data_IF_449208446766
#
_entry.id   IF_449208446766
#
_cell.length_a   1.000
_cell.length_b   1.000
_cell.length_c   1.000
_cell.angle_alpha   90.00
_cell.angle_beta   90.00
_cell.angle_gamma   90.00
#
_symmetry.space_group_name_H-M   'P 1'
#
loop_
_entity.id
_entity.type
_entity.pdbx_description
1 polymer ?
#
# COMPACT_ATOMS: atom_id res chain seq x y z
N UNK A 1 32.87 1.94 -6.99
CA UNK A 1 31.18 2.12 -7.09
C UNK A 1 30.81 2.18 -5.49
N UNK A 2 30.10 3.52 -5.90
CA UNK A 2 29.02 3.81 -4.29
C UNK A 2 28.62 3.05 -3.38
N UNK A 3 29.20 2.63 -2.86
CA UNK A 3 29.35 1.50 -1.91
C UNK A 3 27.90 1.46 -0.52
N UNK A 4 27.18 1.91 -0.91
CA UNK A 4 25.98 2.56 0.26
C UNK A 4 24.81 2.66 0.03
N UNK A 5 24.18 2.03 -1.28
CA UNK A 5 22.87 3.05 -1.93
C UNK A 5 21.77 1.29 -1.00
N UNK A 6 21.36 2.42 -0.35
CA UNK A 6 20.48 1.65 0.65
C UNK A 6 18.97 1.29 -0.25
N UNK A 7 18.56 0.24 0.03
CA UNK A 7 17.16 0.05 -0.90
C UNK A 7 16.46 -0.16 0.03
N UNK A 8 15.33 1.24 0.82
CA UNK A 8 14.54 0.96 1.55
C UNK A 8 13.36 0.57 0.43
N UNK A 9 12.47 -0.60 1.23
CA UNK A 9 11.30 -1.44 0.59
C UNK A 9 10.36 -0.98 1.73
N UNK A 10 8.78 -0.62 1.42
CA UNK A 10 7.79 -0.40 2.02
C UNK A 10 6.63 -1.20 1.88
N UNK A 11 5.96 -2.46 2.60
CA UNK A 11 5.11 -2.73 2.59
C UNK A 11 4.37 -2.50 3.92
N UNK A 12 3.05 -2.97 3.87
CA UNK A 12 1.64 -2.47 4.41
C UNK A 12 0.86 -3.86 4.72
N UNK A 13 0.69 -4.59 5.43
CA UNK A 13 0.18 -6.08 5.61
C UNK A 13 -0.67 -6.22 6.91
N UNK A 14 -1.84 -6.99 5.99
CA UNK A 14 -2.78 -7.12 7.40
C UNK A 14 -2.61 -9.11 7.64
N UNK A 15 -3.20 -9.59 8.66
CA UNK A 15 -3.11 -10.74 8.80
C UNK A 15 -3.31 -11.72 7.16
N UNK A 16 -4.54 -11.37 6.63
CA UNK A 16 -4.90 -12.31 5.62
C UNK A 16 -4.57 -11.79 4.30
N UNK A 17 -3.64 -10.85 4.28
CA UNK A 17 -2.94 -10.79 2.89
C UNK A 17 -1.14 -11.51 3.49
N UNK A 18 -0.93 -11.81 4.84
CA UNK A 18 0.68 -12.00 4.69
C UNK A 18 0.89 -12.84 3.57
N UNK A 19 0.28 -14.03 3.20
CA UNK A 19 0.44 -14.74 2.40
C UNK A 19 0.88 -14.65 0.96
N UNK A 20 -0.16 -13.21 0.68
CA UNK A 20 0.19 -12.82 -0.77
C UNK A 20 1.70 -12.37 -0.65
N UNK A 21 2.10 -11.43 0.45
CA UNK A 21 3.00 -10.41 0.63
C UNK A 21 4.35 -11.72 1.01
N UNK A 22 4.06 -12.36 1.31
CA UNK A 22 5.11 -14.17 1.37
C UNK A 22 5.49 -14.28 -0.32
N UNK A 23 4.17 -14.53 -1.26
CA UNK A 23 4.83 -15.19 -2.17
C UNK A 23 5.66 -13.63 -3.31
N UNK A 24 5.01 -12.21 -2.73
CA UNK A 24 5.63 -10.87 -3.65
C UNK A 24 7.10 -11.10 -2.98
N UNK A 25 7.56 -11.09 -1.90
CA UNK A 25 8.84 -11.19 -1.43
C UNK A 25 9.85 -12.08 -2.36
N UNK A 26 9.08 -13.44 -2.12
CA UNK A 26 9.99 -14.54 -2.63
C UNK A 26 9.92 -14.35 -4.02
N UNK A 27 9.12 -13.78 -5.03
CA UNK A 27 9.26 -13.60 -6.46
C UNK A 27 10.31 -12.44 -6.51
N UNK A 28 10.76 -11.44 -5.39
CA UNK A 28 11.39 -10.33 -5.96
C UNK A 28 12.96 -11.29 -5.33
N UNK A 29 12.84 -12.00 -4.31
CA UNK A 29 14.22 -12.64 -3.94
C UNK A 29 14.85 -13.54 -5.26
N UNK A 30 13.90 -14.76 -5.76
CA UNK A 30 13.96 -15.14 -7.01
C UNK A 30 14.71 -14.77 -8.15
N UNK A 31 14.21 -13.30 -8.53
CA UNK A 31 14.37 -12.71 -9.45
C UNK A 31 15.46 -11.54 -9.45
N UNK A 32 16.32 -11.47 -8.63
CA UNK A 32 17.39 -10.09 -8.26
C UNK A 32 18.70 -11.05 -9.09
N UNK A 33 19.50 -9.57 -9.54
CA UNK A 33 20.45 -9.85 -10.80
C UNK A 33 21.57 -10.28 -10.26
N UNK A 34 21.83 -9.53 -9.10
CA UNK A 34 22.64 -9.84 -7.95
C UNK A 34 22.69 -9.75 -6.36
N UNK A 35 23.19 -10.34 -5.39
CA UNK A 35 22.97 -10.58 -4.40
C UNK A 35 22.60 -8.91 -3.37
N UNK A 36 21.59 -8.57 -3.03
CA UNK A 36 21.16 -7.62 -2.85
C UNK A 36 20.57 -7.48 -1.57
N UNK A 37 20.69 -6.66 -0.37
CA UNK A 37 19.76 -6.69 0.62
C UNK A 37 18.78 -5.12 0.98
N UNK A 38 17.83 -5.52 1.20
CA UNK A 38 16.32 -4.49 1.51
C UNK A 38 16.63 -3.82 2.76
N UNK A 39 16.51 -2.99 3.17
CA UNK A 39 15.73 -2.63 4.32
C UNK A 39 14.18 -2.89 4.18
N UNK A 40 13.71 -3.70 4.48
CA UNK A 40 12.00 -3.98 4.25
C UNK A 40 11.06 -3.19 6.17
N UNK A 41 10.63 -2.16 5.41
CA UNK A 41 10.07 -1.38 6.56
C UNK A 41 8.78 -2.33 6.11
N UNK A 42 8.07 -3.30 6.98
CA UNK A 42 6.74 -4.03 7.30
C UNK A 42 5.70 -3.48 8.07
N UNK A 43 4.62 -2.46 7.60
CA UNK A 43 3.55 -2.14 8.78
C UNK A 43 3.01 -3.25 8.67
N UNK A 44 3.13 -3.43 10.03
CA UNK A 44 2.01 -4.72 10.68
C UNK A 44 0.49 -4.34 11.18
N UNK A 45 -0.09 -4.76 10.08
CA UNK A 45 -1.98 -4.31 10.84
C UNK A 45 -2.27 -5.49 11.46
N UNK A 46 -2.11 -5.94 12.34
CA UNK A 46 -2.76 -7.23 13.31
C UNK A 46 -2.58 -8.77 12.22
N UNK A 47 -1.13 -8.74 11.80
CA UNK A 47 -0.25 -10.53 11.31
C UNK A 47 -0.18 -10.82 12.57
N UNK A 48 -1.20 -12.01 13.05
CA UNK A 48 -1.04 -12.61 13.90
C UNK A 48 0.04 -13.33 14.43
N UNK A 49 0.53 -14.33 15.55
CA UNK A 49 2.20 -14.49 15.66
C UNK A 49 2.36 -15.78 14.82
N UNK A 50 1.39 -16.22 14.78
CA UNK A 50 1.27 -18.04 13.76
C UNK A 50 1.72 -17.67 12.29
N UNK A 51 1.15 -16.41 12.02
CA UNK A 51 0.89 -16.02 10.49
C UNK A 51 2.68 -15.49 10.71
N UNK A 52 2.40 -14.59 11.45
CA UNK A 52 4.11 -14.01 11.68
C UNK A 52 5.27 -15.12 11.51
N UNK A 53 5.24 -16.09 12.24
CA UNK A 53 5.83 -17.06 12.14
C UNK A 53 6.08 -17.93 11.14
N UNK A 54 5.11 -17.68 10.47
CA UNK A 54 5.08 -18.81 8.87
C UNK A 54 5.78 -17.42 7.88
N UNK A 55 5.54 -16.22 7.84
CA UNK A 55 6.41 -15.06 7.22
C UNK A 55 7.57 -15.08 6.89
N UNK A 56 8.27 -15.41 8.21
CA UNK A 56 9.65 -14.68 8.76
C UNK A 56 10.16 -16.08 8.48
N UNK A 57 9.67 -17.16 8.22
CA UNK A 57 10.23 -18.59 7.35
C UNK A 57 10.15 -18.77 6.11
N UNK A 58 9.16 -17.85 5.56
CA UNK A 58 8.95 -17.31 3.70
C UNK A 58 10.09 -16.31 3.53
N UNK A 59 10.60 -15.37 4.19
CA UNK A 59 11.79 -14.28 4.02
C UNK A 59 12.88 -15.05 4.26
N UNK A 60 13.84 -14.57 3.49
CA UNK A 60 15.24 -14.71 3.45
C UNK A 60 15.95 -13.43 3.97
N UNK A 61 16.83 -13.66 5.08
CA UNK A 61 17.66 -12.98 5.79
C UNK A 61 18.54 -12.28 5.39
N UNK A 62 19.66 -13.01 4.01
CA UNK A 62 20.14 -12.46 3.19
C UNK A 62 19.93 -11.24 2.44
N UNK A 63 18.81 -11.48 2.13
CA UNK A 63 18.29 -10.11 1.44
C UNK A 63 16.96 -9.07 1.91
N UNK A 64 16.15 -9.62 2.91
CA UNK A 64 15.56 -8.96 3.44
C UNK A 64 15.99 -8.65 4.51
N UNK A 65 16.17 -7.65 5.17
CA UNK A 65 16.40 -7.08 7.02
C UNK A 65 15.26 -6.05 7.21
N UNK A 66 14.10 -7.04 7.42
CA UNK A 66 12.95 -6.34 8.36
C UNK A 66 12.87 -5.98 9.47
N UNK A 67 12.07 -4.45 9.03
CA UNK A 67 11.98 -3.30 10.12
C UNK A 67 10.62 -3.15 10.74
N UNK A 68 9.91 -4.22 11.46
CA UNK A 68 8.48 -4.20 12.04
C UNK A 68 7.70 -3.29 12.47
N UNK A 69 7.03 -2.73 12.25
CA UNK A 69 6.38 -1.13 12.73
C UNK A 69 4.89 -1.49 12.61
N UNK A 70 4.40 -0.98 13.92
CA UNK A 70 2.64 -0.94 14.21
C UNK A 70 2.03 0.32 12.92
N UNK A 71 1.08 0.47 13.38
CA UNK A 71 0.09 1.30 12.54
C UNK A 71 0.27 2.59 13.35
N UNK A 72 0.11 2.40 14.36
CA UNK A 72 0.20 3.61 15.76
C UNK A 72 1.95 3.92 15.72
N UNK A 73 2.69 3.15 15.48
CA UNK A 73 4.36 3.67 15.61
C UNK A 73 4.50 4.41 14.05
N UNK A 74 3.25 4.10 12.57
CA UNK A 74 3.55 4.91 11.73
C UNK A 74 2.99 6.54 11.24
N UNK A 75 2.11 6.59 12.59
CA UNK A 75 1.21 7.19 12.78
C UNK A 75 1.62 8.68 13.51
N UNK A 76 1.58 10.21 13.26
CA UNK A 76 2.25 11.06 14.07
C UNK A 76 1.04 10.86 15.25
N UNK A 77 0.97 11.57 16.83
CA UNK A 77 0.35 11.48 17.67
C UNK A 77 -0.62 12.70 17.49
N UNK A 78 -2.11 12.23 17.87
CA UNK A 78 -2.99 12.79 17.78
C UNK A 78 -3.75 13.04 16.43
N UNK A 79 -3.22 12.66 15.43
CA UNK A 79 -3.49 12.34 14.00
C UNK A 79 -4.74 11.51 14.03
N UNK A 80 -5.91 12.23 13.56
CA UNK A 80 -7.54 11.71 13.23
C UNK A 80 -7.21 11.14 11.56
N UNK A 81 -7.43 10.39 11.28
CA UNK A 81 -7.52 9.76 9.70
C UNK A 81 -8.73 9.78 9.36
N UNK A 82 -9.31 10.56 8.21
CA UNK A 82 -10.05 11.23 6.92
C UNK A 82 -10.98 10.09 8.13
N UNK A 83 -12.41 10.33 8.12
CA UNK A 83 -13.53 9.43 8.22
C UNK A 83 -14.07 8.88 6.38
N UNK A 84 -13.80 7.81 6.11
CA UNK A 84 -13.43 7.35 4.91
C UNK A 84 -14.90 6.41 4.87
N UNK A 85 -16.19 6.93 4.19
CA UNK A 85 -17.28 6.17 3.80
C UNK A 85 -16.89 4.70 2.87
N UNK A 86 -16.21 4.38 2.39
CA UNK A 86 -15.62 3.87 1.44
C UNK A 86 -15.80 1.98 2.52
N UNK A 87 -15.34 1.25 1.72
CA UNK A 87 -15.24 -0.12 2.31
C UNK A 87 -13.07 -0.25 2.52
N UNK A 88 -12.49 0.55 2.61
CA UNK A 88 -10.91 0.59 2.98
C UNK A 88 -10.78 1.10 4.06
N UNK A 89 -9.39 0.54 4.75
CA UNK A 89 -9.25 0.49 6.15
C UNK A 89 -8.11 1.44 6.27
N UNK A 90 -8.30 1.36 7.91
CA UNK A 90 -7.20 2.71 8.37
C UNK A 90 -5.43 2.56 7.39
N UNK A 91 -5.09 1.41 7.16
CA UNK A 91 -4.01 0.81 6.49
C UNK A 91 -4.12 1.80 5.28
N UNK A 92 -4.97 2.32 4.71
CA UNK A 92 -5.05 2.80 3.24
C UNK A 92 -4.18 4.37 3.20
N UNK A 93 -4.35 4.47 4.53
CA UNK A 93 -3.69 5.96 4.39
C UNK A 93 -2.29 5.95 5.48
N UNK A 94 -1.80 5.43 6.16
CA UNK A 94 -0.11 4.79 5.99
C UNK A 94 0.61 4.84 5.25
N UNK A 95 0.24 4.77 4.02
CA UNK A 95 0.97 4.48 2.89
C UNK A 95 1.52 6.50 2.77
N UNK A 96 0.58 7.25 3.26
CA UNK A 96 0.75 8.50 3.26
C UNK A 96 2.14 8.99 4.18
N UNK A 97 2.06 8.52 4.89
CA UNK A 97 2.83 8.44 6.27
C UNK A 97 4.54 8.04 6.37
N UNK A 98 4.60 7.17 5.00
CA UNK A 98 6.01 6.63 4.86
C UNK A 98 7.03 7.56 5.14
N UNK A 99 7.18 8.62 4.59
CA UNK A 99 8.25 9.82 4.63
C UNK A 99 8.60 9.89 6.38
N UNK A 100 7.90 9.80 7.24
CA UNK A 100 7.93 10.00 8.34
C UNK A 100 8.18 9.09 9.44
N UNK A 101 8.23 7.78 8.98
CA UNK A 101 8.54 6.29 10.25
C UNK A 101 9.77 5.56 9.32
N UNK A 102 10.42 6.40 8.05
CA UNK A 102 11.42 5.70 7.41
C UNK A 102 12.71 7.07 8.28
N UNK A 103 13.79 6.18 7.97
CA UNK A 103 15.42 7.12 8.54
C UNK A 103 15.04 8.57 7.20
N UNK A 104 15.55 9.68 8.29
CA UNK A 104 15.08 10.75 7.47
C UNK A 104 16.50 11.22 6.40
N UNK A 105 17.08 10.36 6.15
CA UNK A 105 18.68 10.53 5.25
C UNK A 105 18.69 9.74 4.11
N UNK A 106 17.22 9.09 3.96
CA UNK A 106 16.96 8.64 2.45
C UNK A 106 16.14 9.01 1.36
N UNK A 107 16.58 9.31 0.22
CA UNK A 107 16.63 10.33 -0.92
C UNK A 107 15.82 9.78 -1.29
N UNK A 108 14.84 8.36 -1.63
CA UNK A 108 14.67 7.50 -2.55
C UNK A 108 13.99 5.93 -1.71
N UNK A 109 12.45 5.76 -1.60
CA UNK A 109 11.93 4.15 -0.83
C UNK A 109 11.01 3.88 -1.87
N UNK A 110 10.83 2.53 -2.33
CA UNK A 110 10.07 1.76 -2.60
C UNK A 110 8.55 1.84 -2.29
N UNK A 111 7.74 1.80 -2.03
CA UNK A 111 6.30 1.22 -1.98
C UNK A 111 5.61 0.11 -2.91
N UNK A 112 5.66 -0.92 -2.51
CA UNK A 112 4.92 -1.97 -2.85
C UNK A 112 3.46 -2.40 -2.31
N UNK A 113 2.26 -2.51 -2.81
CA UNK A 113 1.35 -3.23 -2.55
C UNK A 113 1.62 -4.84 -2.38
N UNK A 114 1.26 -5.58 -1.57
CA UNK A 114 0.94 -7.06 -1.01
C UNK A 114 0.80 -8.15 -1.97
N UNK A 115 -0.33 -7.83 -2.90
CA UNK A 115 -0.64 -8.18 -4.11
C UNK A 115 0.14 -8.21 -5.72
N UNK A 116 1.25 -8.27 -5.28
CA UNK A 116 1.84 -8.12 -6.67
C UNK A 116 2.86 -9.10 -6.58
N UNK A 117 3.38 -9.30 -7.60
CA UNK A 117 4.62 -10.41 -8.36
C UNK A 117 5.78 -10.12 -8.98
N UNK A 118 7.01 -9.60 -8.48
CA UNK A 118 7.68 -9.23 -9.55
C UNK A 118 8.75 -10.07 -10.47
N UNK A 119 8.76 -10.02 -11.92
CA UNK A 119 9.66 -10.93 -12.82
C UNK A 119 10.99 -10.15 -12.94
N UNK A 120 11.32 -8.50 -12.51
CA UNK A 120 12.23 -7.76 -12.78
C UNK A 120 12.96 -7.84 -11.45
N UNK A 121 14.56 -7.70 -11.69
CA UNK A 121 14.88 -7.12 -10.34
C UNK A 121 14.51 -5.72 -10.21
N UNK A 122 13.62 -5.58 -8.88
CA UNK A 122 13.42 -3.88 -8.15
C UNK A 122 14.47 -2.87 -8.28
N UNK A 123 15.73 -3.44 -7.98
CA UNK A 123 16.83 -2.56 -7.41
C UNK A 123 17.11 -1.51 -9.06
N UNK A 124 16.17 -1.76 -9.92
CA UNK A 124 16.10 -0.82 -11.43
C UNK A 124 15.50 0.66 -10.82
N UNK A 125 14.24 0.37 -10.52
CA UNK A 125 13.81 0.93 -9.36
C UNK A 125 14.34 2.44 -8.82
N UNK A 126 15.49 2.11 -8.19
CA UNK A 126 15.98 3.24 -7.20
C UNK A 126 17.38 4.13 -8.49
N UNK A 127 17.29 3.01 -9.48
CA UNK A 127 18.64 3.76 -10.05
C UNK A 127 17.76 4.86 -11.05
N UNK A 128 16.06 4.92 -11.33
CA UNK A 128 15.36 5.97 -11.75
C UNK A 128 15.15 7.12 -11.31
N UNK A 129 15.88 8.46 -12.10
CA UNK A 129 15.84 9.80 -11.87
C UNK A 129 14.92 10.34 -11.52
N UNK A 130 14.22 11.47 -10.54
CA UNK A 130 12.59 11.58 -10.35
C UNK A 130 12.74 13.28 -11.23
N UNK A 131 13.98 13.49 -10.68
CA UNK A 131 14.08 15.11 -11.19
C UNK A 131 13.99 15.89 -10.39
N UNK A 132 12.89 16.63 -10.84
CA UNK A 132 12.08 17.92 -10.02
C UNK A 132 10.85 17.12 -9.36
N UNK A 133 10.56 16.02 -9.47
CA UNK A 133 9.14 15.43 -9.33
C UNK A 133 9.31 14.55 -7.48
N UNK A 134 7.90 14.40 -7.01
CA UNK A 134 7.04 14.07 -6.06
C UNK A 134 7.69 12.97 -5.65
N UNK A 135 7.24 12.36 -6.59
CA UNK A 135 7.37 10.50 -6.87
C UNK A 135 7.28 10.26 -8.59
N UNK A 136 7.72 8.93 -8.77
CA UNK A 136 7.44 8.25 -9.68
C UNK A 136 6.15 6.72 -9.33
N UNK A 137 5.47 6.63 -10.61
CA UNK A 137 4.13 5.76 -10.40
C UNK A 137 4.00 5.27 -11.74
N UNK A 138 2.91 4.16 -11.83
CA UNK A 138 2.71 4.22 -13.29
C UNK A 138 1.33 4.24 -13.87
N UNK A 139 0.89 4.46 -15.14
CA UNK A 139 -0.49 5.39 -15.15
C UNK A 139 -1.38 4.45 -14.48
N UNK A 140 -2.65 4.96 -14.37
CA UNK A 140 -3.67 3.93 -13.74
C UNK A 140 -4.56 3.56 -15.43
N UNK A 141 -4.94 2.45 -14.74
CA UNK A 141 -6.09 1.93 -16.36
C UNK A 141 -7.13 3.16 -16.86
N UNK A 142 -7.36 3.88 -15.94
CA UNK A 142 -8.45 4.83 -16.18
C UNK A 142 -7.74 6.23 -16.87
N UNK A 143 -6.73 5.80 -17.08
CA UNK A 143 -6.06 6.75 -17.55
C UNK A 143 -5.76 8.15 -17.49
N UNK A 144 -6.77 9.04 -17.13
CA UNK A 144 -6.90 10.37 -16.85
C UNK A 144 -8.04 11.00 -16.48
N UNK A 145 -7.87 12.05 -15.22
CA UNK A 145 -9.25 12.37 -15.06
C UNK A 145 -10.22 12.71 -15.45
N UNK A 146 -10.45 12.53 -16.44
CA UNK A 146 -11.87 12.85 -16.97
C UNK A 146 -12.30 12.11 -17.40
N UNK A 147 -11.61 10.97 -17.53
CA UNK A 147 -12.34 9.29 -18.02
C UNK A 147 -13.52 8.91 -17.33
N UNK A 148 -14.67 8.23 -18.50
CA UNK A 148 -16.00 7.77 -17.69
C UNK A 148 -16.18 6.99 -17.34
N UNK A 149 -14.90 6.19 -17.28
CA UNK A 149 -15.10 5.00 -16.43
C UNK A 149 -14.34 4.51 -15.21
N UNK A 150 -13.40 5.28 -15.03
CA UNK A 150 -12.86 5.28 -13.73
C UNK A 150 -11.96 6.85 -13.74
N UNK A 151 -12.23 7.51 -13.59
CA UNK A 151 -11.52 9.33 -13.36
C UNK A 151 -12.20 9.50 -12.60
N UNK A 152 -12.40 10.70 -12.43
CA UNK A 152 -12.58 11.66 -11.19
C UNK A 152 -14.06 12.17 -11.16
N UNK A 153 -15.52 12.35 -11.27
CA UNK A 153 -16.58 12.71 -11.44
C UNK A 153 -16.42 14.02 -11.15
N UNK A 154 -15.70 14.61 -10.00
CA UNK A 154 -15.62 16.39 -10.02
C UNK A 154 -14.14 16.49 -10.44
N UNK A 155 -13.28 16.44 -11.56
CA UNK A 155 -12.21 16.62 -11.89
C UNK A 155 -12.33 18.43 -12.88
N UNK A 156 -13.48 18.39 -13.01
CA UNK A 156 -13.89 20.38 -13.23
C UNK A 156 -13.90 21.05 -11.67
N UNK A 157 -14.74 20.50 -11.00
CA UNK A 157 -14.41 21.21 -9.51
C UNK A 157 -13.16 21.10 -9.05
N UNK A 158 -12.55 20.52 -8.85
CA UNK A 158 -10.84 20.30 -8.77
C UNK A 158 -9.71 21.20 -9.59
N UNK A 159 -10.70 21.58 -10.92
CA UNK A 159 -9.83 22.58 -11.61
C UNK A 159 -8.95 22.11 -12.23
N UNK A 160 -8.54 20.57 -13.13
CA UNK A 160 -8.18 19.34 -12.94
C UNK A 160 -9.04 19.47 -15.14
N UNK A 161 -7.51 19.51 -16.21
CA UNK A 161 -7.80 19.38 -17.21
C UNK A 161 -8.51 17.91 -17.27
N UNK A 162 -9.17 17.70 -18.23
CA UNK A 162 -10.13 16.12 -18.77
C UNK A 162 -8.83 15.16 -19.03
N UNK A 163 -7.62 15.39 -19.48
CA UNK A 163 -6.79 14.70 -19.45
C UNK A 163 -5.55 14.71 -19.26
N UNK A 164 -5.88 15.17 -17.89
CA UNK A 164 -4.51 15.56 -16.96
C UNK A 164 -4.57 13.78 -16.06
N UNK A 165 -3.39 13.52 -16.73
CA UNK A 165 -2.99 11.63 -16.24
C UNK A 165 -3.18 11.72 -14.81
N UNK A 166 -3.47 10.53 -14.69
CA UNK A 166 -3.47 9.77 -13.24
C UNK A 166 -3.09 8.51 -13.16
N UNK A 167 -2.41 8.35 -12.02
CA UNK A 167 -1.55 6.61 -11.30
C UNK A 167 -1.97 5.81 -10.42
N UNK A 168 -1.65 4.87 -10.63
CA UNK A 168 -2.05 3.63 -9.86
C UNK A 168 -1.23 4.23 -8.01
N UNK A 169 -1.78 3.76 -7.06
CA UNK A 169 -0.80 4.17 -6.09
C UNK A 169 -0.68 2.66 -5.32
N UNK A 170 -0.37 1.54 -6.17
CA UNK A 170 0.02 0.27 -5.33
C UNK A 170 1.37 0.32 -6.11
N UNK A 171 2.52 0.69 -6.87
CA UNK A 171 3.49 1.06 -6.49
C UNK A 171 4.65 2.57 -6.45
N UNK A 172 4.84 2.81 -5.53
CA UNK A 172 5.29 4.33 -5.54
C UNK A 172 6.68 4.35 -5.55
N UNK A 173 7.65 5.14 -5.99
CA UNK A 173 8.90 5.76 -6.43
C UNK A 173 9.25 6.54 -5.56
N UNK A 174 9.26 7.24 -4.50
CA UNK A 174 8.52 8.30 -3.11
C UNK A 174 10.18 9.17 -3.56
N UNK A 175 10.07 10.14 -3.28
CA UNK A 175 11.05 11.33 -3.05
C UNK A 175 10.75 12.02 -1.57
N UNK A 176 10.96 11.23 -0.29
CA UNK A 176 10.48 11.41 1.02
C UNK A 176 11.03 12.70 1.49
N UNK A 177 12.41 13.04 1.25
CA UNK A 177 12.78 14.87 1.45
C UNK A 177 11.60 15.54 0.86
N UNK A 178 11.31 15.70 -0.75
CA UNK A 178 10.85 16.66 -1.57
C UNK A 178 9.10 16.71 -0.20
N UNK A 179 8.65 15.44 -0.04
CA UNK A 179 7.38 15.36 0.17
C UNK A 179 7.55 15.79 1.49
N UNK A 180 8.39 15.67 2.41
CA UNK A 180 8.75 16.52 3.68
C UNK A 180 8.34 17.71 3.57
N UNK A 181 9.16 18.03 2.62
CA UNK A 181 9.66 19.73 2.07
C UNK A 181 8.14 20.63 1.93
N UNK A 182 7.44 19.91 0.87
CA UNK A 182 6.36 20.17 0.70
C UNK A 182 5.04 19.84 1.46
N UNK A 183 4.79 19.32 2.48
CA UNK A 183 3.81 19.16 2.86
C UNK A 183 2.64 18.21 2.62
N UNK A 184 3.09 17.54 1.85
CA UNK A 184 1.95 16.38 1.03
C UNK A 184 1.38 15.89 1.56
N UNK A 185 1.63 14.97 2.70
CA UNK A 185 0.88 14.07 3.43
C UNK A 185 -0.53 15.12 4.09
N UNK A 186 -0.29 16.05 4.51
CA UNK A 186 -1.13 17.29 5.25
C UNK A 186 -2.43 17.66 3.81
N UNK A 187 -1.57 17.79 2.95
CA UNK A 187 -2.22 18.31 1.49
C UNK A 187 -2.91 17.54 1.11
N UNK A 188 -2.80 15.91 1.21
CA UNK A 188 -3.64 14.99 0.42
C UNK A 188 -4.19 14.30 1.49
N UNK A 189 -4.12 14.15 2.54
CA UNK A 189 -5.58 14.25 3.74
C UNK A 189 -6.37 15.23 3.69
N UNK A 190 -5.96 16.54 3.41
CA UNK A 190 -7.51 17.67 3.61
C UNK A 190 -7.78 17.27 2.65
N UNK A 191 -6.94 16.97 0.67
CA UNK A 191 -7.89 16.78 -0.24
C UNK A 191 -8.85 16.14 0.23
N UNK A 192 -8.74 14.88 0.30
CA UNK A 192 -9.39 13.82 0.76
C UNK A 192 -10.95 14.03 1.55
N UNK A 193 -10.32 15.01 2.67
CA UNK A 193 -11.74 15.36 3.71
C UNK A 193 -12.46 15.79 3.16
N UNK A 194 -12.00 16.83 2.50
CA UNK A 194 -12.93 18.24 1.64
C UNK A 194 -13.63 17.73 0.35
N UNK A 195 -13.28 16.56 -0.20
CA UNK A 195 -13.82 15.85 -0.93
C UNK A 195 -14.35 14.06 -0.94
N UNK A 196 -14.56 13.79 0.24
CA UNK A 196 -15.28 12.47 0.62
C UNK A 196 -16.18 11.47 0.23
N UNK A 197 -16.89 12.67 -0.61
CA UNK A 197 -18.20 11.78 -1.47
C UNK A 197 -17.40 11.30 -3.06
N UNK A 198 -16.53 11.85 -2.95
CA UNK A 198 -15.57 11.48 -4.75
C UNK A 198 -14.44 10.34 -4.45
N UNK A 199 -13.82 10.82 -3.26
CA UNK A 199 -12.88 9.48 -2.58
C UNK A 199 -13.05 8.40 -2.79
N UNK A 200 -13.68 7.72 -4.23
CA UNK A 200 -13.95 6.01 -4.12
C UNK A 200 -12.34 5.20 -3.72
N UNK A 201 -11.02 5.71 -4.07
CA UNK A 201 -9.89 5.14 -3.29
C UNK A 201 -9.47 6.04 -3.22
N UNK A 202 -9.50 6.63 -1.89
CA UNK A 202 -8.88 7.75 -0.47
C UNK A 202 -7.79 8.38 -0.88
N UNK A 203 -6.51 7.21 -0.28
CA UNK A 203 -5.04 7.74 -0.98
C UNK A 203 -4.55 7.76 -2.42
N UNK A 204 -5.14 6.93 -3.85
CA UNK A 204 -4.70 7.26 -5.11
C UNK A 204 -5.83 8.71 -5.35
N UNK A 205 -6.96 9.09 -4.99
CA UNK A 205 -7.43 9.65 -5.12
C UNK A 205 -6.65 11.49 -4.97
N UNK A 206 -6.74 11.41 -3.14
CA UNK A 206 -5.60 12.15 -2.84
C UNK A 206 -4.28 13.00 -3.63
N UNK A 207 -3.70 11.86 -3.66
CA UNK A 207 -2.52 11.49 -4.55
C UNK A 207 -2.42 12.03 -5.91
N UNK A 208 -3.47 11.71 -6.68
CA UNK A 208 -3.34 12.17 -7.99
C UNK A 208 -4.05 13.30 -7.97
N UNK A 209 -4.68 14.21 -7.41
CA UNK A 209 -5.48 15.30 -7.27
C UNK A 209 -4.00 16.80 -6.44
N UNK A 210 -3.71 16.27 -5.64
CA UNK A 210 -2.59 16.93 -4.93
C UNK A 210 -1.67 17.02 -6.06
N UNK A 211 -1.11 15.99 -6.63
CA UNK A 211 0.25 15.60 -7.76
C UNK A 211 -0.21 16.20 -8.68
N UNK A 212 -0.90 16.33 -9.58
CA UNK A 212 -1.37 16.69 -10.48
C UNK A 212 -0.25 17.11 -11.50
N UNK A 213 0.39 16.86 -12.52
CA UNK A 213 1.36 17.47 -12.96
C UNK A 213 2.77 17.22 -12.30
N UNK A 214 2.84 16.64 -11.11
CA UNK A 214 4.25 16.80 -10.10
C UNK A 214 4.34 15.05 -9.63
N UNK A 215 4.13 14.42 -10.60
CA UNK A 215 5.04 12.90 -10.67
C UNK A 215 5.60 12.50 -11.71
N UNK A 216 6.20 11.57 -11.83
CA UNK A 216 7.22 10.85 -12.98
C UNK A 216 6.26 9.84 -13.19
N UNK A 217 5.97 9.56 -14.89
CA UNK A 217 4.94 8.34 -15.53
C UNK A 217 6.29 7.36 -15.51
N UNK A 218 6.63 6.18 -14.89
CA UNK A 218 6.95 4.94 -14.80
C UNK A 218 6.73 3.88 -16.18
N UNK A 219 7.78 3.18 -16.76
CA UNK A 219 7.10 2.28 -17.82
C UNK A 219 6.07 1.25 -17.18
N UNK A 220 4.60 1.49 -18.14
CA UNK A 220 3.68 0.51 -17.21
C UNK A 220 4.12 -1.11 -16.70
N UNK A 221 4.95 -1.29 -17.61
CA UNK A 221 5.65 -2.77 -17.07
C UNK A 221 6.20 -3.00 -15.33
N UNK A 222 6.12 -2.08 -15.00
CA UNK A 222 6.39 -1.79 -13.73
C UNK A 222 4.74 -2.18 -12.49
N UNK A 223 3.60 -1.90 -13.10
CA UNK A 223 2.58 -2.05 -12.55
C UNK A 223 1.43 -2.83 -13.40
N UNK A 224 1.67 -3.65 -13.94
CA UNK A 224 0.65 -4.28 -14.66
C UNK A 224 -0.14 -5.30 -14.33
N UNK A 225 -1.77 -4.87 -14.70
CA UNK A 225 -3.28 -5.16 -14.06
C UNK A 225 -3.19 -6.48 -14.33
N UNK A 226 -3.38 -7.94 -13.80
CA UNK A 226 -3.54 -9.23 -13.60
C UNK A 226 -4.64 -9.37 -15.12
N UNK A 227 -5.84 -8.28 -14.63
CA UNK A 227 -6.76 -8.25 -16.04
C UNK A 227 -6.12 -7.80 -17.45
N UNK A 228 -4.65 -7.24 -17.66
CA UNK A 228 -4.76 -7.69 -19.08
C UNK A 228 -3.59 -8.57 -19.22
N UNK A 229 -3.05 -8.62 -20.61
CA UNK A 229 -1.94 -9.55 -21.37
C UNK A 229 -0.92 -8.56 -21.53
N UNK A 230 -0.03 -7.89 -20.75
CA UNK A 230 1.04 -7.02 -20.72
C UNK A 230 2.30 -8.31 -21.68
N UNK A 231 2.87 -7.50 -22.43
CA UNK A 231 4.17 -8.12 -22.85
C UNK A 231 5.50 -8.21 -21.80
N UNK A 232 6.11 -8.49 -21.58
CA UNK A 232 7.03 -9.03 -20.48
C UNK A 232 6.76 -7.57 -19.51
N UNK A 233 6.04 -8.42 -18.48
CA UNK A 233 5.36 -7.48 -17.60
C UNK A 233 6.67 -7.26 -16.14
N UNK A 234 7.10 -6.60 -15.67
CA UNK A 234 8.12 -6.06 -14.92
C UNK A 234 7.56 -6.88 -13.30
N UNK A 235 6.12 -6.18 -13.60
CA UNK A 235 5.53 -6.69 -12.06
C UNK A 235 4.50 -6.01 -12.31
N UNK A 236 3.25 -7.53 -11.81
CA UNK A 236 1.81 -8.29 -12.07
C UNK A 236 0.93 -7.65 -10.71
N UNK A 237 0.32 -7.11 -11.01
CA UNK A 237 -0.52 -6.27 -9.58
C UNK A 237 -2.21 -7.11 -9.94
N UNK A 238 -2.64 -7.78 -8.51
CA UNK A 238 -3.57 -8.93 -9.14
C UNK A 238 -4.86 -7.75 -8.38
N UNK A 239 -4.95 -6.70 -8.96
CA UNK A 239 -6.14 -5.74 -8.37
C UNK A 239 -7.43 -6.39 -8.74
N UNK A 240 -8.26 -5.79 -7.21
CA UNK A 240 -9.65 -6.77 -7.54
C UNK A 240 -9.79 -8.21 -6.74
N UNK A 241 -10.30 -8.98 -7.24
CA UNK A 241 -10.32 -10.25 -6.81
C UNK A 241 -8.78 -11.14 -6.92
N UNK A 242 -8.28 -11.26 -6.04
CA UNK A 242 -6.97 -11.71 -5.48
C UNK A 242 -6.67 -13.16 -6.41
N UNK A 243 -5.82 -13.97 -6.06
CA UNK A 243 -5.60 -15.41 -7.00
C UNK A 243 -6.12 -16.20 -6.08
N UNK A 244 -5.89 -15.80 -4.37
CA UNK A 244 -6.15 -16.91 -3.35
C UNK A 244 -7.66 -17.35 -3.57
N UNK A 245 -8.58 -16.81 -4.36
CA UNK A 245 -9.77 -17.18 -3.95
C UNK A 245 -10.20 -17.77 -5.38
N UNK A 246 -11.42 -18.64 -4.94
CA UNK A 246 -11.77 -19.64 -6.23
C UNK A 246 -12.58 -18.84 -6.99
N UNK A 247 -12.72 -17.55 -6.79
CA UNK A 247 -13.60 -16.61 -7.80
C UNK A 247 -12.76 -16.08 -8.51
N UNK A 248 -11.56 -16.08 -8.79
CA UNK A 248 -10.19 -15.57 -9.16
C UNK A 248 -10.98 -16.00 -11.05
N UNK A 249 -10.97 -15.18 -11.39
CA UNK A 249 -11.51 -14.78 -13.13
C UNK A 249 -10.58 -14.02 -14.30
N UNK A 250 -9.35 -13.65 -13.61
CA UNK A 250 -8.20 -12.67 -14.57
C UNK A 250 -7.69 -13.50 -15.04
N UNK A 251 -6.31 -13.38 -15.36
CA UNK A 251 -5.30 -14.08 -16.33
C UNK A 251 -4.91 -15.21 -15.48
N UNK A 252 -5.14 -16.38 -15.77
CA UNK A 252 -4.68 -17.89 -15.53
C UNK A 252 -2.86 -18.53 -15.65
N UNK A 253 -2.36 -17.94 -16.30
CA UNK A 253 -1.02 -18.06 -16.07
C UNK A 253 -0.75 -17.07 -14.73
N UNK A 254 -1.11 -15.63 -15.13
CA UNK A 254 -0.26 -15.39 -13.91
C UNK A 254 -0.94 -15.79 -12.23
N UNK A 255 -1.80 -16.42 -12.27
CA UNK A 255 -2.52 -16.84 -11.27
C UNK A 255 -1.93 -18.18 -11.14
N UNK A 256 -1.32 -19.19 -12.08
CA UNK A 256 -0.52 -20.06 -11.83
C UNK A 256 1.46 -19.41 -11.12
N UNK A 257 1.16 -18.43 -11.30
CA UNK A 257 3.04 -17.74 -11.37
C UNK A 257 2.77 -17.33 -9.93
N UNK A 258 2.09 -16.65 -9.20
CA UNK A 258 1.14 -16.38 -7.89
C UNK A 258 1.75 -17.44 -7.15
N UNK A 259 0.89 -19.08 -7.93
CA UNK A 259 1.27 -20.02 -7.17
C UNK A 259 2.42 -20.88 -6.82
N UNK A 260 3.24 -20.70 -8.01
CA UNK A 260 4.86 -20.72 -8.61
C UNK A 260 5.42 -20.42 -7.28
N UNK A 261 5.87 -19.07 -6.79
CA UNK A 261 6.39 -18.44 -5.73
C UNK A 261 5.57 -18.49 -4.48
N UNK A 262 4.75 -18.98 -3.98
CA UNK A 262 3.86 -19.37 -3.27
C UNK A 262 4.32 -20.44 -2.58
N UNK A 263 4.32 -21.54 -3.43
CA UNK A 263 4.60 -22.88 -3.52
C UNK A 263 6.32 -22.86 -2.71
N UNK A 264 6.62 -22.11 -2.67
CA UNK A 264 8.33 -21.50 -2.36
C UNK A 264 8.55 -21.03 -0.74
N UNK A 265 7.24 -21.02 -0.27
CA UNK A 265 7.25 -20.77 1.08
C UNK A 265 6.82 -21.40 1.82
N UNK A 266 6.60 -21.71 3.53
CA UNK A 266 5.30 -22.16 4.62
C UNK A 266 3.69 -21.99 3.95
N UNK A 267 3.73 -21.50 3.09
CA UNK A 267 2.63 -21.71 2.16
C UNK A 267 2.08 -22.37 0.99
N UNK A 268 3.26 -23.54 0.77
CA UNK A 268 2.95 -24.63 -0.50
C UNK A 268 1.80 -25.15 -0.69
N UNK A 269 1.07 -25.40 0.59
CA UNK A 269 -0.12 -26.50 0.22
C UNK A 269 -1.67 -25.71 0.53
N UNK A 270 -1.36 -24.46 0.31
CA UNK A 270 -2.50 -23.64 0.28
C UNK A 270 -3.71 -23.73 -0.67
N UNK A 271 -4.54 -24.12 -0.25
CA UNK A 271 -5.97 -24.36 -0.99
C UNK A 271 -6.63 -22.60 -1.04
N UNK A 272 -6.93 -22.19 -2.29
CA UNK A 272 -7.76 -21.26 -2.57
C UNK A 272 -9.51 -21.14 -1.85
N UNK A 273 -9.32 -20.08 -1.07
CA UNK A 273 -10.65 -19.59 -0.45
C UNK A 273 -12.09 -19.75 -1.43
N UNK A 274 -12.60 -20.33 -1.01
CA UNK A 274 -14.37 -20.39 -1.53
C UNK A 274 -14.78 -18.44 -1.87
N UNK A 275 -14.92 -18.31 -3.30
CA UNK A 275 -15.43 -16.39 -3.05
C UNK A 275 -16.52 -16.22 -2.31
N UNK A 276 -17.59 -16.69 -1.75
CA UNK A 276 -18.47 -16.55 -0.76
C UNK A 276 -17.78 -16.12 0.37
N UNK A 277 -16.95 -16.50 0.82
CA UNK A 277 -15.61 -16.11 1.88
C UNK A 277 -15.43 -14.51 1.82
N UNK A 278 -15.17 -13.73 0.41
CA UNK A 278 -14.68 -12.74 0.10
C UNK A 278 -16.25 -11.97 0.02
N UNK A 279 -17.46 -12.70 -0.25
CA UNK A 279 -18.47 -11.41 0.37
C UNK A 279 -19.24 -11.55 1.28
N UNK A 280 -18.75 -12.63 2.11
CA UNK A 280 -19.09 -12.30 3.93
C UNK A 280 -18.31 -11.41 4.45
N UNK A 281 -16.71 -11.40 4.10
CA UNK A 281 -16.08 -10.50 4.48
C UNK A 281 -16.45 -8.46 4.31
N UNK A 282 -16.57 -8.41 2.98
CA UNK A 282 -16.91 -7.59 2.50
C UNK A 282 -18.17 -7.10 3.51
N UNK A 283 -19.55 -7.73 3.30
CA UNK A 283 -20.27 -7.65 4.54
C UNK A 283 -20.07 -6.99 5.76
N UNK A 284 -19.30 -7.81 6.58
CA UNK A 284 -18.81 -7.79 8.00
C UNK A 284 -18.12 -6.39 8.04
N UNK A 285 -17.05 -5.80 7.14
CA UNK A 285 -16.12 -4.89 7.02
C UNK A 285 -17.47 -3.35 6.85
N UNK A 286 -18.58 -3.99 5.89
CA UNK A 286 -19.55 -2.80 5.58
C UNK A 286 -20.58 -2.60 6.93
N UNK A 287 -20.47 -3.28 7.57
CA UNK A 287 -21.59 -3.52 8.95
C UNK A 287 -20.97 -2.76 10.18
N UNK A 288 -19.08 -3.45 10.10
CA UNK A 288 -18.02 -3.10 11.13
C UNK A 288 -18.12 -1.09 11.09
N UNK A 289 -17.90 -1.31 9.83
CA UNK A 289 -17.92 0.83 9.27
C UNK A 289 -19.46 1.33 9.66
N UNK A 290 -20.74 0.94 9.58
CA UNK A 290 -21.08 1.19 9.70
C UNK A 290 -22.17 1.30 11.51
N UNK A 291 -21.53 0.31 11.96
CA UNK A 291 -21.59 0.53 13.71
C UNK A 291 -20.64 1.38 13.85
N UNK A 292 -19.22 1.53 13.80
CA UNK A 292 -18.44 2.25 14.33
C UNK A 292 -18.64 4.14 13.84
N UNK A 293 -19.58 4.34 12.61
CA UNK A 293 -19.90 5.75 12.22
C UNK A 293 -21.38 6.51 13.46
N UNK A 294 -22.30 4.69 13.51
CA UNK A 294 -23.38 5.38 14.62
C UNK A 294 -22.96 5.22 16.49
N UNK A 295 -21.62 4.40 16.40
CA UNK A 295 -21.09 4.57 17.71
C UNK A 295 -20.48 6.31 18.09
N UNK A 296 -20.09 6.93 16.74
CA UNK A 296 -19.02 7.86 17.06
C UNK A 296 -20.13 9.14 16.99
N UNK A 297 -21.38 9.05 16.04
CA UNK A 297 -22.53 9.97 16.01
C UNK A 297 -23.06 10.18 17.13
N UNK A 298 -22.78 9.14 17.77
CA UNK A 298 -23.73 9.23 19.07
C UNK A 298 -23.12 9.46 19.95
N UNK A 299 -21.68 9.45 20.09
CA UNK A 299 -20.63 9.89 21.31
C UNK A 299 -19.47 10.63 20.39
N UNK A 300 -19.17 11.74 20.16
CA UNK A 300 -18.26 11.68 19.38
C UNK A 300 -17.15 12.31 20.25
N UNK A 301 -17.15 12.22 22.02
CA UNK A 301 -16.28 12.42 22.90
C UNK A 301 -15.46 10.83 22.95
N UNK A 302 -15.99 10.03 22.86
CA UNK A 302 -15.91 8.42 23.06
C UNK A 302 -14.15 8.23 22.40
N UNK A 303 -13.71 8.88 21.58
CA UNK A 303 -12.33 9.07 21.14
C UNK A 303 -11.43 9.76 21.59
N UNK A 304 -11.74 10.64 22.64
CA UNK A 304 -11.07 11.24 23.77
C UNK A 304 -10.99 10.68 25.08
N UNK A 305 -12.18 9.45 24.76
CA UNK A 305 -11.93 8.54 26.53
C UNK A 305 -11.08 7.63 26.22
N UNK A 306 -11.21 6.89 24.75
CA UNK A 306 -10.33 6.04 24.64
C UNK A 306 -8.56 6.62 25.02
N UNK A 307 -8.19 7.83 24.06
CA UNK A 307 -6.77 8.43 24.48
C UNK A 307 -6.53 8.24 26.06
N UNK A 308 -7.44 8.85 26.83
CA UNK A 308 -7.16 9.37 28.09
C UNK A 308 -7.19 8.12 29.00
N UNK A 309 -8.29 7.07 28.49
CA UNK A 309 -7.69 5.43 28.80
C UNK A 309 -6.44 5.10 28.86
N UNK A 310 -5.44 5.25 28.01
CA UNK A 310 -4.41 5.15 27.71
C UNK A 310 -3.46 6.08 28.30
N UNK A 311 -3.40 7.33 28.48
CA UNK A 311 -2.61 7.89 29.17
C UNK A 311 -2.93 7.52 31.12
N UNK A 312 -4.15 7.31 30.92
CA UNK A 312 -4.07 7.02 32.64
C UNK A 312 -3.30 5.32 32.61
N UNK A 313 -3.30 4.80 32.08
CA UNK A 313 -2.16 3.43 32.66
C UNK A 313 -0.80 3.57 32.39
N UNK A 314 -0.77 4.52 31.97
CA UNK A 314 1.07 4.99 31.15
C UNK A 314 1.47 5.45 32.40
N UNK A 315 0.70 6.17 33.13
CA UNK A 315 0.92 7.30 34.62
C UNK A 315 1.32 6.38 35.98
N UNK A 316 1.10 5.13 35.80
CA UNK A 316 1.02 3.67 37.07
C UNK A 316 1.96 3.08 36.95
N UNK A 317 2.91 3.31 35.98
CA UNK A 317 4.65 1.93 36.13
C UNK A 317 5.93 3.20 35.99
N UNK A 318 5.91 4.29 36.54
CA UNK A 318 6.77 5.20 37.00
C UNK A 318 6.94 5.49 38.52
N UNK A 319 6.73 4.69 39.22
CA UNK A 319 7.10 4.41 40.73
C UNK A 319 7.02 3.12 41.44
N UNK A 320 8.41 2.25 40.85
CA UNK A 320 9.11 1.17 41.57
C UNK A 320 10.25 0.73 40.74
#
# INVERSE_FOLDING_TARGET
MPSNQKFALVTICDNRFALLLASLLKSIEVNLASPTQFDLYLVNDGIRPLTRNKLLRAINPDVFHIHWLTIDETLPPGVTLPMDRSTFPRNVFVRLFIPYFIPQELTKVVYLDVDMIAHQDITALWAIDLGDKLLGAVQDRAEVAGSSWGGYSNYQDLGLAPDTKIFNSGLLLINPIAWRQQNITERVIRCIEENVKYAVFPDQYGLNVVLANQWLELDRRWNCYAQYDEVNPYIIHFTGVKPIYTSYQYNKAYQEEFYQYLRMTPWQHYNPIGGWRRFLLKLTYKLSKRWYHLTYRLNPFKGLADSEATHASATRFKLL
#
